data_IF_421372220085
#
_entry.id   IF_421372220085
#
_cell.length_a   1.000
_cell.length_b   1.000
_cell.length_c   1.000
_cell.angle_alpha   90.00
_cell.angle_beta   90.00
_cell.angle_gamma   90.00
#
_symmetry.space_group_name_H-M   'P 1'
#
loop_
_entity.id
_entity.type
_entity.pdbx_description
1 polymer ?
#
# COMPACT_ATOMS: atom_id res chain seq x y z
N UNK A 1 -23.43 15.70 -10.27
CA UNK A 1 -22.35 14.81 -10.45
C UNK A 1 -22.42 13.65 -9.64
N UNK A 2 -22.83 12.42 -9.86
CA UNK A 2 -22.88 11.21 -8.72
C UNK A 2 -21.25 11.26 -8.17
N UNK A 3 -21.25 11.07 -6.89
CA UNK A 3 -19.95 11.30 -6.26
C UNK A 3 -19.70 9.68 -6.21
N UNK A 4 -18.32 9.62 -6.89
CA UNK A 4 -17.76 8.41 -7.40
C UNK A 4 -17.48 8.06 -5.60
N UNK A 5 -17.80 6.85 -5.41
CA UNK A 5 -18.00 5.85 -3.80
C UNK A 5 -16.94 4.47 -4.37
N UNK A 6 -15.63 4.78 -3.95
CA UNK A 6 -14.94 3.57 -3.90
C UNK A 6 -15.45 2.17 -3.58
N UNK A 7 -15.60 1.53 -4.05
CA UNK A 7 -15.89 0.06 -3.47
C UNK A 7 -15.09 -0.72 -2.96
N UNK A 8 -15.06 -0.97 -1.71
CA UNK A 8 -14.00 -1.66 -0.59
C UNK A 8 -14.38 -3.33 -0.87
N UNK A 9 -15.09 -4.13 -1.44
CA UNK A 9 -15.21 -5.45 -1.25
C UNK A 9 -14.46 -6.44 -0.97
N UNK A 10 -13.24 -5.94 -1.01
CA UNK A 10 -12.45 -7.26 -1.00
C UNK A 10 -11.79 -7.43 0.34
N UNK A 11 -11.25 -8.66 0.99
CA UNK A 11 -11.09 -9.16 2.40
C UNK A 11 -9.69 -9.62 2.21
N UNK A 12 -9.45 -9.39 3.45
CA UNK A 12 -8.10 -9.84 3.92
C UNK A 12 -8.45 -11.58 4.57
N UNK A 13 -7.22 -12.08 4.20
CA UNK A 13 -7.72 -13.51 4.55
C UNK A 13 -6.07 -14.15 5.68
N UNK A 14 -5.63 -14.26 6.65
CA UNK A 14 -4.50 -14.59 7.44
C UNK A 14 -4.95 -16.21 8.15
N UNK A 15 -3.48 -16.68 7.75
CA UNK A 15 -3.36 -18.21 8.46
C UNK A 15 -2.77 -17.87 9.82
N UNK A 16 -3.11 -18.89 10.38
CA UNK A 16 -2.31 -19.25 11.45
C UNK A 16 -1.82 -20.87 11.98
N UNK A 17 -1.34 -21.28 12.61
CA UNK A 17 -0.68 -22.38 12.72
C UNK A 17 -1.03 -22.94 14.14
N UNK A 18 -1.61 -23.91 14.48
CA UNK A 18 -1.13 -24.75 15.75
C UNK A 18 0.15 -25.42 16.15
N UNK A 19 0.16 -25.48 17.90
CA UNK A 19 2.03 -24.98 18.31
C UNK A 19 2.63 -26.37 17.83
N UNK A 20 1.60 -27.05 17.09
CA UNK A 20 2.65 -28.57 16.90
C UNK A 20 2.63 -28.79 15.27
N UNK A 21 2.48 -27.27 14.60
CA UNK A 21 2.98 -27.15 13.42
C UNK A 21 2.06 -28.00 12.18
N UNK A 22 0.95 -28.48 12.84
CA UNK A 22 0.32 -29.96 11.77
C UNK A 22 -0.83 -29.08 11.06
N UNK A 23 -1.98 -27.99 11.83
CA UNK A 23 -3.16 -27.79 11.65
C UNK A 23 -3.08 -26.07 10.96
N UNK A 24 -3.55 -26.14 10.13
CA UNK A 24 -3.29 -24.23 9.56
C UNK A 24 -4.76 -24.04 9.09
N UNK A 25 -4.96 -22.86 10.30
CA UNK A 25 -6.48 -22.08 10.14
C UNK A 25 -6.26 -21.00 9.74
N UNK A 26 -7.54 -20.26 9.43
CA UNK A 26 -7.83 -18.80 8.97
C UNK A 26 -8.13 -17.64 10.73
N UNK A 27 -7.15 -17.16 10.84
CA UNK A 27 -7.66 -16.22 11.63
C UNK A 27 -9.16 -15.28 11.92
N UNK A 28 -9.61 -15.26 13.13
CA UNK A 28 -11.34 -14.74 13.18
C UNK A 28 -11.10 -13.37 12.95
N UNK A 29 -10.46 -12.47 12.89
CA UNK A 29 -10.14 -10.79 12.55
C UNK A 29 -8.98 -10.93 11.34
N UNK A 30 -9.90 -10.10 9.68
CA UNK A 30 -8.96 -9.92 8.84
C UNK A 30 -9.41 -9.27 7.72
N UNK A 31 -9.97 -8.24 8.42
CA UNK A 31 -10.27 -7.00 7.80
C UNK A 31 -9.14 -6.35 7.37
N UNK A 32 -9.16 -5.62 6.09
CA UNK A 32 -8.57 -4.14 6.03
C UNK A 32 -8.73 -2.75 6.65
N UNK A 33 -7.61 -2.51 7.21
CA UNK A 33 -8.11 -0.58 7.96
C UNK A 33 -7.94 0.03 7.23
N UNK A 34 -9.38 0.52 6.48
CA UNK A 34 -9.26 1.33 5.54
C UNK A 34 -9.23 2.99 6.07
N UNK A 35 -8.23 4.19 5.68
CA UNK A 35 -7.90 5.18 5.92
C UNK A 35 -8.01 6.32 4.51
N UNK A 36 -8.62 7.38 4.87
CA UNK A 36 -8.23 8.54 3.83
C UNK A 36 -6.99 9.18 4.17
N UNK A 37 -5.93 8.77 2.82
CA UNK A 37 -4.48 9.52 3.14
C UNK A 37 -4.25 10.76 2.30
N UNK A 38 -5.00 11.40 1.55
CA UNK A 38 -4.78 12.52 1.08
C UNK A 38 -6.51 12.55 0.12
N UNK A 39 -6.99 13.96 -0.18
CA UNK A 39 -8.00 13.97 -1.20
C UNK A 39 -8.15 13.28 -2.50
N UNK A 40 -8.87 12.57 -2.59
CA UNK A 40 -9.04 11.02 -3.59
C UNK A 40 -7.98 10.25 -3.90
N UNK A 41 -7.29 9.77 -2.62
CA UNK A 41 -6.30 9.23 -2.49
C UNK A 41 -6.76 8.31 -0.91
N UNK A 42 -7.66 7.17 -0.45
CA UNK A 42 -7.69 5.84 0.20
C UNK A 42 -6.57 4.99 0.07
N UNK A 43 -6.35 4.53 1.28
CA UNK A 43 -5.55 3.37 2.06
C UNK A 43 -6.38 2.48 2.41
N UNK A 44 -6.45 0.95 2.09
CA UNK A 44 -6.58 -0.20 2.63
C UNK A 44 -5.17 -0.76 2.83
N UNK A 45 -4.83 -0.64 4.92
CA UNK A 45 -3.47 -1.32 5.31
C UNK A 45 -3.90 -2.81 5.63
N UNK A 46 -3.62 -3.42 4.45
CA UNK A 46 -3.44 -5.12 4.91
C UNK A 46 -2.84 -5.60 5.98
N UNK A 47 -1.40 -5.66 5.70
CA UNK A 47 -0.83 -5.99 6.77
C UNK A 47 0.71 -5.78 6.91
N UNK A 48 1.74 -5.81 7.99
CA UNK A 48 3.25 -5.26 8.32
C UNK A 48 3.86 -6.23 9.26
N UNK A 49 4.68 -6.44 8.97
CA UNK A 49 6.04 -7.49 9.72
C UNK A 49 7.11 -5.93 10.00
N UNK A 50 7.35 -6.62 11.03
CA UNK A 50 9.06 -6.56 11.51
C UNK A 50 10.25 -7.23 10.86
N UNK A 51 11.27 -6.55 10.97
CA UNK A 51 12.50 -6.81 9.98
C UNK A 51 13.14 -8.43 10.75
N UNK A 52 12.69 -8.97 11.75
CA UNK A 52 13.08 -10.36 12.33
C UNK A 52 11.40 -10.78 12.48
N UNK A 53 10.93 -11.37 11.07
CA UNK A 53 9.91 -11.96 10.83
C UNK A 53 9.82 -13.15 11.94
N UNK A 54 9.15 -13.98 12.68
CA UNK A 54 8.84 -14.37 13.35
C UNK A 54 7.20 -15.03 13.53
N UNK A 55 7.36 -16.58 13.14
CA UNK A 55 5.89 -16.67 13.47
C UNK A 55 5.89 -17.48 14.60
N UNK A 56 7.04 -18.13 15.22
CA UNK A 56 7.27 -18.69 16.91
C UNK A 56 5.31 -17.86 17.24
N UNK A 57 4.95 -19.00 17.87
CA UNK A 57 3.64 -18.36 18.78
C UNK A 57 2.98 -17.06 18.26
N UNK A 58 2.58 -17.16 16.71
CA UNK A 58 2.19 -15.85 16.23
C UNK A 58 3.16 -14.84 16.24
N UNK A 59 3.95 -14.60 17.03
CA UNK A 59 4.49 -13.06 17.17
C UNK A 59 4.02 -11.95 16.10
N UNK A 60 4.11 -12.32 14.76
CA UNK A 60 4.08 -11.32 13.85
C UNK A 60 2.94 -10.83 13.69
N UNK A 61 1.70 -12.24 13.57
CA UNK A 61 0.37 -11.86 13.82
C UNK A 61 0.06 -10.26 15.18
N UNK A 62 0.46 -11.18 15.98
CA UNK A 62 -0.08 -10.38 17.83
C UNK A 62 0.40 -9.01 17.57
N UNK A 63 1.87 -9.11 16.36
CA UNK A 63 2.37 -7.53 16.51
C UNK A 63 1.34 -6.60 15.53
N UNK A 64 1.19 -7.17 14.46
CA UNK A 64 -0.03 -6.83 13.71
C UNK A 64 -1.24 -6.31 13.87
N UNK A 65 -1.53 -7.12 14.50
CA UNK A 65 -3.12 -7.11 15.30
C UNK A 65 -2.81 -5.84 16.39
N UNK A 66 -1.92 -5.73 16.99
CA UNK A 66 -1.69 -4.42 17.96
C UNK A 66 -1.50 -3.54 17.46
N UNK A 67 -0.84 -3.36 16.02
CA UNK A 67 -0.49 -2.14 15.14
C UNK A 67 -2.19 -1.85 15.01
N UNK A 68 -2.45 -2.35 14.69
CA UNK A 68 -3.80 -2.11 14.03
C UNK A 68 -4.92 -1.64 15.74
N UNK A 69 -4.92 -2.32 16.63
CA UNK A 69 -5.51 -1.79 17.51
C UNK A 69 -4.73 -0.47 18.22
N UNK A 70 -3.80 -0.11 17.97
CA UNK A 70 -2.93 1.46 18.48
C UNK A 70 -3.27 2.13 17.38
N UNK A 71 -3.98 2.30 16.46
CA UNK A 71 -4.48 2.94 14.78
C UNK A 71 -3.06 3.24 14.52
N UNK A 72 -1.93 2.17 14.76
CA UNK A 72 -0.32 2.81 14.12
C UNK A 72 -0.53 1.87 12.34
N UNK A 73 -1.46 2.27 11.65
CA UNK A 73 -0.63 1.46 10.61
C UNK A 73 -0.20 2.42 9.18
N UNK A 74 1.14 2.10 9.59
CA UNK A 74 1.82 2.71 8.74
C UNK A 74 1.47 2.35 6.92
N UNK A 75 1.47 3.37 6.25
CA UNK A 75 1.69 3.53 4.44
C UNK A 75 3.69 2.92 4.02
N UNK A 76 4.68 3.51 4.79
CA UNK A 76 5.87 3.67 4.96
C UNK A 76 6.31 2.74 5.94
N UNK A 77 7.14 1.86 5.27
CA UNK A 77 7.99 1.31 6.58
C UNK A 77 9.12 1.95 7.45
N UNK A 78 9.76 1.33 8.19
CA UNK A 78 11.09 1.91 8.93
C UNK A 78 11.73 0.51 8.59
N UNK A 79 13.17 1.06 8.41
CA UNK A 79 14.30 0.01 7.34
C UNK A 79 14.36 -1.25 8.24
N UNK A 80 14.41 -2.42 7.09
CA UNK A 80 13.87 -3.64 7.30
C UNK A 80 12.60 -4.00 7.39
N UNK A 81 11.53 -3.36 7.61
CA UNK A 81 10.28 -3.40 7.62
C UNK A 81 9.47 -3.73 6.61
N UNK A 82 8.42 -4.51 6.56
CA UNK A 82 7.29 -4.11 5.49
C UNK A 82 5.78 -3.95 5.57
N UNK A 83 4.87 -3.49 4.53
CA UNK A 83 3.93 -2.87 5.02
C UNK A 83 3.38 -3.21 3.51
N UNK A 84 2.10 -4.16 3.51
CA UNK A 84 0.81 -4.49 2.49
C UNK A 84 -0.12 -3.68 2.34
N UNK A 85 -0.32 -3.18 1.58
CA UNK A 85 -1.53 -1.45 1.29
C UNK A 85 -2.16 -2.07 -0.39
N UNK A 86 -3.21 -1.66 0.03
CA UNK A 86 -4.21 -1.45 -1.30
C UNK A 86 -4.09 -0.06 -1.49
N UNK A 87 -4.19 0.82 -2.17
CA UNK A 87 -4.17 2.26 -2.55
C UNK A 87 -5.15 2.56 -3.49
N UNK A 88 -6.54 3.42 -3.10
CA UNK A 88 -7.10 3.58 -4.40
C UNK A 88 -7.44 4.83 -5.10
N UNK A 89 -7.12 5.33 -5.82
CA UNK A 89 -7.29 6.54 -6.41
C UNK A 89 -8.35 7.03 -7.23
N UNK A 90 -9.41 7.66 -6.31
CA UNK A 90 -10.77 8.12 -7.03
C UNK A 90 -10.66 9.13 -8.72
N UNK A 91 -11.83 9.00 -9.15
CA UNK A 91 -11.73 9.64 -10.46
C UNK A 91 -10.76 11.41 -10.55
N UNK A 92 -10.01 11.38 -11.71
CA UNK A 92 -9.21 13.17 -11.79
C UNK A 92 -10.09 14.10 -13.12
N UNK A 93 -10.94 13.86 -12.33
CA UNK A 93 -11.45 15.11 -13.58
C UNK A 93 -11.27 16.22 -13.86
N UNK A 94 -10.10 16.57 -13.40
CA UNK A 94 -9.48 17.89 -13.51
C UNK A 94 -8.17 17.32 -14.54
N UNK A 95 -7.76 16.30 -14.26
CA UNK A 95 -6.55 15.72 -14.83
C UNK A 95 -5.20 16.13 -13.99
N UNK A 96 -5.46 16.69 -12.99
CA UNK A 96 -4.04 17.02 -12.31
C UNK A 96 -2.98 16.33 -12.22
N UNK A 97 -1.98 15.98 -12.15
CA UNK A 97 -0.62 15.50 -11.98
C UNK A 97 -0.32 15.03 -10.52
N UNK A 98 -0.23 13.44 -10.31
CA UNK A 98 -0.06 13.16 -8.97
C UNK A 98 1.27 13.35 -8.22
N UNK A 99 1.27 12.97 -6.52
CA UNK A 99 2.00 13.55 -5.86
C UNK A 99 3.38 13.35 -6.33
N UNK A 100 4.72 14.50 -6.65
CA UNK A 100 5.74 13.63 -6.81
C UNK A 100 6.27 13.49 -4.99
N UNK A 101 7.18 12.42 -4.92
CA UNK A 101 7.53 12.15 -3.59
C UNK A 101 8.29 10.76 -4.19
N UNK A 102 9.63 10.56 -2.75
CA UNK A 102 10.33 9.61 -2.92
C UNK A 102 10.27 8.97 -1.56
N UNK A 103 9.99 7.48 -1.32
CA UNK A 103 10.39 7.07 -0.13
C UNK A 103 11.96 6.06 -0.34
N UNK A 104 12.42 5.82 1.00
CA UNK A 104 13.44 4.70 0.86
C UNK A 104 13.01 3.47 1.35
N UNK A 105 12.44 2.97 -0.01
CA UNK A 105 12.10 1.30 0.30
C UNK A 105 11.97 0.71 -1.26
N UNK A 106 11.88 -0.67 -1.19
CA UNK A 106 11.67 -1.30 -2.36
C UNK A 106 10.35 -1.67 -2.18
N UNK A 107 9.50 -1.56 -3.87
CA UNK A 107 7.79 -1.26 -3.25
C UNK A 107 7.59 -2.57 -4.60
N UNK A 108 7.33 -3.54 -4.36
CA UNK A 108 6.50 -4.13 -5.51
C UNK A 108 5.16 -3.58 -5.80
N UNK A 109 4.57 -3.26 -6.56
CA UNK A 109 3.31 -2.22 -7.20
C UNK A 109 2.59 -3.48 -8.13
N UNK A 110 1.47 -4.22 -7.96
CA UNK A 110 0.60 -4.08 -9.06
C UNK A 110 -0.47 -3.04 -9.13
N UNK A 111 -0.61 -3.42 -10.52
CA UNK A 111 -1.82 -2.67 -10.83
C UNK A 111 -3.55 -3.94 -10.89
N UNK A 112 -4.28 -3.32 -9.83
CA UNK A 112 -5.57 -4.43 -9.69
C UNK A 112 -6.56 -3.83 -10.62
N UNK A 113 -6.91 -2.62 -10.72
CA UNK A 113 -7.73 -2.09 -11.31
C UNK A 113 -7.70 -0.73 -12.17
N UNK A 114 -7.88 -0.62 -12.86
CA UNK A 114 -8.21 0.82 -13.57
C UNK A 114 -6.95 0.65 -14.68
N UNK A 115 -6.31 1.67 -14.76
CA UNK A 115 -4.97 2.55 -15.76
C UNK A 115 -4.62 3.48 -14.89
N UNK A 116 -3.10 3.76 -14.43
CA UNK A 116 -2.55 4.36 -13.62
C UNK A 116 -1.44 4.76 -14.82
N UNK A 117 -0.88 6.47 -14.64
CA UNK A 117 -0.14 6.69 -14.87
C UNK A 117 0.98 6.97 -13.82
N UNK A 118 2.23 7.15 -14.53
CA UNK A 118 3.37 6.99 -13.34
C UNK A 118 4.46 7.76 -13.80
N UNK A 119 4.54 8.70 -13.33
CA UNK A 119 5.72 9.90 -14.00
C UNK A 119 7.06 9.49 -13.06
N UNK A 120 8.15 9.38 -13.43
CA UNK A 120 9.19 10.33 -12.69
C UNK A 120 9.90 10.86 -12.50
N UNK A 121 10.59 11.59 -11.75
CA UNK A 121 11.51 12.99 -12.09
C UNK A 121 12.26 13.48 -13.21
N UNK A 122 12.74 12.81 -13.98
CA UNK A 122 13.22 12.90 -15.07
C UNK A 122 11.97 13.39 -16.26
N UNK A 123 10.88 13.68 -15.74
CA UNK A 123 9.14 13.78 -17.10
C UNK A 123 8.83 12.64 -17.43
N UNK A 124 9.92 11.43 -17.58
CA UNK A 124 9.54 10.49 -18.28
C UNK A 124 8.19 9.77 -17.82
N UNK A 125 6.92 9.73 -18.32
CA UNK A 125 5.72 8.99 -17.75
C UNK A 125 5.58 7.46 -18.83
N UNK A 126 4.76 7.15 -17.84
CA UNK A 126 4.71 5.30 -18.07
C UNK A 126 2.82 5.34 -17.82
N UNK A 127 2.30 4.28 -18.47
CA UNK A 127 0.88 3.88 -18.26
C UNK A 127 0.87 2.58 -17.96
N UNK A 128 0.39 2.39 -16.53
CA UNK A 128 0.51 0.69 -16.29
C UNK A 128 -1.01 0.66 -15.79
N UNK A 129 -1.78 -0.90 -16.80
CA UNK A 129 -2.80 -1.38 -16.45
C UNK A 129 -2.59 -2.47 -16.07
N UNK A 130 -4.07 -2.77 -15.65
CA UNK A 130 -4.88 -3.81 -14.65
C UNK A 130 -3.41 -5.57 -14.72
N UNK A 131 -3.37 -5.76 -13.99
CA UNK A 131 -1.96 -6.90 -14.15
C UNK A 131 -0.38 -6.73 -14.33
N UNK A 132 -0.61 -5.29 -14.50
CA UNK A 132 0.95 -4.78 -14.99
C UNK A 132 1.84 -4.78 -13.20
N UNK A 133 2.86 -4.52 -13.48
CA UNK A 133 4.02 -4.53 -11.78
C UNK A 133 4.83 -3.37 -12.08
N UNK A 134 5.21 -2.95 -11.18
CA UNK A 134 5.82 -1.56 -10.80
C UNK A 134 7.18 -2.30 -10.13
N UNK A 135 8.30 -2.25 -10.24
CA UNK A 135 9.51 -2.28 -9.21
C UNK A 135 10.34 -0.99 -8.78
N UNK A 136 9.94 -0.31 -7.85
CA UNK A 136 10.08 0.42 -7.20
C UNK A 136 11.31 1.00 -6.68
N UNK A 137 12.59 1.32 -6.99
CA UNK A 137 13.62 1.20 -6.26
C UNK A 137 14.05 2.48 -5.23
N UNK A 138 13.13 2.92 -3.97
CA UNK A 138 13.94 4.56 -3.62
C UNK A 138 13.90 5.23 -4.81
N UNK A 139 12.55 5.35 -5.79
CA UNK A 139 12.80 6.25 -7.10
C UNK A 139 12.08 7.52 -6.47
N UNK A 140 12.14 8.74 -6.97
CA UNK A 140 10.99 9.53 -7.33
C UNK A 140 10.09 9.17 -8.22
N UNK A 141 8.88 9.25 -7.59
CA UNK A 141 7.69 8.98 -8.32
C UNK A 141 6.03 9.54 -7.83
N UNK A 142 5.45 9.60 -8.86
CA UNK A 142 3.78 10.23 -8.72
C UNK A 142 2.89 9.21 -9.42
N UNK A 143 2.03 8.59 -9.02
CA UNK A 143 0.96 7.84 -9.46
C UNK A 143 -0.26 8.85 -9.65
N UNK A 144 -0.92 8.86 -10.80
CA UNK A 144 -1.91 9.46 -11.58
C UNK A 144 -3.21 8.69 -12.11
N UNK A 145 -4.43 8.54 -11.64
CA UNK A 145 -5.33 8.12 -12.13
C UNK A 145 -5.94 9.19 -13.64
N UNK A 146 -5.70 8.74 -14.94
CA UNK A 146 -6.27 8.64 -15.86
C UNK A 146 -7.69 9.12 -16.08
N UNK A 147 -8.38 8.18 -15.37
CA UNK A 147 -9.64 8.53 -15.25
C UNK A 147 -10.53 9.90 -15.14
N UNK A 148 -11.37 9.99 -15.61
CA UNK A 148 -12.27 11.24 -14.93
C UNK A 148 -13.32 10.72 -14.57
N UNK A 149 -13.64 9.68 -14.75
CA UNK A 149 -15.54 8.66 -14.14
C UNK A 149 -14.78 7.54 -13.48
N UNK A 150 -14.12 6.96 -13.89
CA UNK A 150 -13.58 5.52 -12.25
C UNK A 150 -12.70 5.89 -11.99
N UNK A 151 -12.18 4.93 -10.66
CA UNK A 151 -11.41 5.16 -10.01
C UNK A 151 -10.56 4.10 -10.65
N UNK A 152 -8.58 4.16 -9.77
CA UNK A 152 -7.93 3.00 -10.37
C UNK A 152 -7.14 2.30 -9.06
N UNK A 153 -6.64 1.89 -8.99
CA UNK A 153 -6.53 1.16 -7.71
C UNK A 153 -5.22 -0.18 -7.90
N UNK A 154 -3.82 -0.20 -6.71
CA UNK A 154 -2.85 -0.69 -7.21
C UNK A 154 -2.83 -1.56 -5.73
N UNK A 155 -2.10 -2.60 -5.40
CA UNK A 155 -1.40 -2.92 -4.23
C UNK A 155 0.07 -2.97 -4.13
N UNK A 156 0.16 -2.59 -3.30
CA UNK A 156 1.72 -2.70 -3.01
C UNK A 156 2.19 -3.30 -1.85
N UNK A 157 3.13 -3.89 -2.12
CA UNK A 157 4.09 -4.11 -0.94
C UNK A 157 5.57 -3.60 -0.86
N UNK A 158 5.60 -2.90 0.65
CA UNK A 158 6.76 -2.07 0.30
C UNK A 158 7.73 -2.97 1.88
N UNK A 159 8.91 -2.39 1.03
CA UNK A 159 9.65 -2.81 2.64
C UNK A 159 11.35 -1.80 2.77
N UNK A 160 11.22 -1.36 3.91
CA UNK A 160 12.34 -0.42 3.94
C UNK A 160 13.17 -0.70 4.31
N UNK A 161 14.11 0.23 3.26
CA UNK A 161 15.31 -0.07 2.91
C UNK A 161 16.70 0.75 4.17
N UNK A 162 17.82 0.50 3.91
CA UNK A 162 19.02 0.85 4.93
C UNK A 162 18.72 2.82 5.32
N UNK A 163 18.28 3.26 6.61
CA UNK A 163 17.85 4.88 6.75
C UNK A 163 16.57 5.10 6.31
N UNK A 164 15.35 3.91 6.64
CA UNK A 164 14.05 4.22 5.99
C UNK A 164 13.53 4.70 7.52
N UNK A 165 12.64 6.13 7.42
CA UNK A 165 12.13 6.04 8.88
C UNK A 165 10.17 5.69 8.26
N UNK A 166 10.24 5.43 9.30
CA UNK A 166 8.20 4.85 9.25
C UNK A 166 7.38 6.11 9.24
N UNK A 167 6.81 6.03 7.67
CA UNK A 167 5.99 7.05 7.43
C UNK A 167 6.63 8.20 6.62
N UNK A 168 7.78 8.35 6.49
CA UNK A 168 8.64 9.65 6.13
C UNK A 168 8.90 9.47 4.59
N UNK A 169 8.13 10.43 3.88
CA UNK A 169 8.29 10.69 2.56
C UNK A 169 9.30 11.79 2.29
N UNK A 170 10.06 11.58 1.36
CA UNK A 170 11.15 12.84 0.46
C UNK A 170 9.81 13.55 -0.10
N UNK A 171 9.65 14.69 -0.35
CA UNK A 171 9.01 15.59 -1.12
C UNK A 171 9.67 16.74 -1.89
N UNK A 172 9.13 16.83 -2.97
CA UNK A 172 10.12 18.27 -3.59
C UNK A 172 9.48 19.31 -2.90
N UNK A 173 10.72 20.64 -2.75
CA UNK A 173 10.33 21.62 -2.27
C UNK A 173 9.21 22.23 -3.04
N UNK A 174 8.47 22.94 -2.42
CA UNK A 174 7.34 23.84 -3.60
C UNK A 174 7.59 24.60 -3.92
#
# INVERSE_FOLDING_TARGET
MSSYTPKFDNKCYITTNSPDGKTTTFADSTSFVTKSQAPGVTVQYAYSAASTLSFTDDADLEAHQEAIKQGKTPNVPSAGNSVAVFCHLEPNPSGAEGFLHRTRTLDYVTITDGELGYTVNSGEKRVFKKGDVVIQRSGWHAWTNLSKTEGATFFAVAMGAEGATQDFMELTDA
#
